data_IF_349434547844
#
_entry.id   IF_349434547844
#
_cell.length_a   1.000
_cell.length_b   1.000
_cell.length_c   1.000
_cell.angle_alpha   90.00
_cell.angle_beta   90.00
_cell.angle_gamma   90.00
#
_symmetry.space_group_name_H-M   'P 1'
#
loop_
_entity.id
_entity.type
_entity.pdbx_description
1 polymer ?
#
# COMPACT_ATOMS: atom_id res chain seq x y z
N UNK A 1 -27.28 -6.38 -12.91
CA UNK A 1 -25.95 -5.25 -12.94
C UNK A 1 -25.02 -5.16 -12.16
N UNK A 2 -23.83 -6.15 -11.66
CA UNK A 2 -22.57 -5.61 -10.72
C UNK A 2 -22.40 -4.22 -10.32
N UNK A 3 -22.74 -4.01 -9.20
CA UNK A 3 -22.16 -2.75 -8.48
C UNK A 3 -20.95 -2.53 -8.56
N UNK A 4 -19.74 -1.97 -8.72
CA UNK A 4 -18.78 -1.56 -8.85
C UNK A 4 -18.01 -1.24 -7.44
N UNK A 5 -17.30 -2.34 -7.03
CA UNK A 5 -16.62 -1.81 -5.34
C UNK A 5 -15.37 -0.87 -5.61
N UNK A 6 -15.77 0.43 -5.72
CA UNK A 6 -15.09 1.63 -5.70
C UNK A 6 -14.36 1.97 -4.78
N UNK A 7 -13.86 1.58 -3.64
CA UNK A 7 -13.18 1.78 -2.43
C UNK A 7 -11.99 2.44 -2.87
N UNK A 8 -11.49 3.24 -2.15
CA UNK A 8 -9.91 3.50 -2.98
C UNK A 8 -8.64 3.43 -1.60
N UNK A 9 -9.32 3.00 -0.30
CA UNK A 9 -8.52 2.69 0.56
C UNK A 9 -8.82 1.54 1.25
N UNK A 10 -8.22 1.03 1.79
CA UNK A 10 -8.42 -0.40 3.22
C UNK A 10 -7.64 -0.14 4.20
N UNK A 11 -8.53 -0.75 5.20
CA UNK A 11 -7.50 -1.23 6.42
C UNK A 11 -7.30 -2.35 6.54
N UNK A 12 -6.06 -2.86 6.60
CA UNK A 12 -5.86 -4.42 6.98
C UNK A 12 -5.10 -4.89 7.80
N UNK A 13 -4.90 -5.74 8.94
CA UNK A 13 -4.59 -6.48 9.70
C UNK A 13 -3.10 -6.87 9.34
N UNK A 14 -1.38 -6.60 8.73
CA UNK A 14 -0.87 -6.95 8.02
C UNK A 14 0.45 -8.03 8.17
N UNK A 15 0.39 -7.98 10.17
CA UNK A 15 1.16 -8.48 10.30
C UNK A 15 0.36 -9.16 11.68
N UNK A 16 0.46 -10.22 11.93
CA UNK A 16 0.36 -10.68 13.61
C UNK A 16 1.36 -10.74 14.26
N UNK A 17 1.02 -10.63 15.96
CA UNK A 17 1.79 -9.72 17.06
C UNK A 17 3.51 -10.51 17.00
N UNK A 18 3.04 -11.93 16.72
CA UNK A 18 4.52 -12.47 16.53
C UNK A 18 5.48 -11.96 15.46
N UNK A 19 5.38 -11.71 14.30
CA UNK A 19 5.29 -10.95 12.88
C UNK A 19 5.92 -9.66 13.08
N UNK A 20 5.30 -8.66 14.14
CA UNK A 20 5.42 -7.38 14.40
C UNK A 20 6.69 -7.26 15.51
N UNK A 21 6.92 -8.33 16.14
CA UNK A 21 7.83 -8.40 17.08
C UNK A 21 8.94 -8.71 16.45
N UNK A 22 8.69 -9.61 15.49
CA UNK A 22 10.33 -9.78 14.91
C UNK A 22 10.73 -8.85 13.81
N UNK A 23 9.64 -8.05 13.23
CA UNK A 23 9.74 -6.89 12.37
C UNK A 23 10.94 -5.95 13.47
N UNK A 24 9.84 -5.46 14.64
CA UNK A 24 10.72 -4.24 15.69
C UNK A 24 11.81 -4.75 16.00
N UNK A 25 12.50 -5.63 16.13
CA UNK A 25 13.53 -6.84 16.92
C UNK A 25 14.45 -6.49 15.43
N UNK A 26 14.49 -6.24 14.34
CA UNK A 26 15.10 -6.19 13.31
C UNK A 26 15.20 -4.61 12.96
N UNK A 27 14.20 -3.56 12.80
CA UNK A 27 14.04 -2.38 13.11
C UNK A 27 15.03 -1.79 14.54
N UNK A 28 15.19 -1.92 15.28
CA UNK A 28 16.25 -1.94 16.27
C UNK A 28 17.84 -2.17 16.06
N UNK A 29 17.90 -2.89 15.03
CA UNK A 29 19.52 -2.86 14.62
C UNK A 29 19.64 -1.63 13.50
N UNK A 30 18.82 -1.05 12.76
CA UNK A 30 18.30 -0.81 11.38
C UNK A 30 19.36 0.60 11.43
N UNK A 31 20.12 0.76 10.52
CA UNK A 31 20.67 2.36 10.33
C UNK A 31 19.72 2.78 9.41
N UNK A 32 19.18 3.75 10.12
CA UNK A 32 18.51 4.92 9.36
C UNK A 32 19.69 6.07 8.98
N UNK A 33 19.12 6.52 7.37
CA UNK A 33 20.16 7.54 6.86
C UNK A 33 18.70 9.10 6.91
N UNK A 34 19.16 10.29 6.11
CA UNK A 34 18.19 11.09 6.08
C UNK A 34 17.40 10.69 4.67
N UNK A 35 15.84 11.11 5.14
CA UNK A 35 14.81 10.74 3.64
C UNK A 35 15.04 11.50 2.66
N UNK A 36 15.47 12.40 2.95
CA UNK A 36 15.73 13.29 1.80
C UNK A 36 16.52 12.20 0.67
N UNK A 37 17.38 11.53 0.78
CA UNK A 37 18.09 10.67 -0.05
C UNK A 37 17.57 9.85 -0.79
N UNK A 38 15.88 9.26 -0.52
CA UNK A 38 15.06 8.47 -1.12
C UNK A 38 14.84 9.45 -2.23
N UNK A 39 14.54 10.98 -1.84
CA UNK A 39 13.99 11.63 -3.01
C UNK A 39 14.91 12.52 -4.20
N UNK A 40 14.62 12.38 -5.51
CA UNK A 40 15.23 12.86 -6.44
C UNK A 40 14.74 13.98 -7.23
N UNK A 41 14.79 15.28 -6.91
CA UNK A 41 14.14 16.30 -7.45
C UNK A 41 15.07 17.15 -8.71
N UNK A 42 15.06 17.10 -9.83
CA UNK A 42 16.22 17.76 -10.56
C UNK A 42 16.71 19.32 -10.11
N UNK A 43 15.47 20.20 -9.70
CA UNK A 43 15.45 21.57 -9.32
C UNK A 43 16.58 21.75 -7.72
N UNK A 44 17.25 20.40 -7.09
CA UNK A 44 17.90 20.42 -6.19
C UNK A 44 17.90 20.02 -4.97
N UNK A 45 18.56 20.20 -3.89
CA UNK A 45 18.17 19.39 -2.68
C UNK A 45 17.57 20.45 -0.98
N UNK A 46 17.25 21.92 -1.63
CA UNK A 46 16.85 22.97 -1.10
C UNK A 46 15.67 22.48 -1.19
N UNK A 47 14.95 22.51 -2.34
CA UNK A 47 13.61 22.60 -2.84
C UNK A 47 12.82 21.38 -1.87
N UNK A 48 13.89 20.14 -1.96
CA UNK A 48 13.62 18.75 -0.79
C UNK A 48 13.18 19.46 0.44
N UNK A 49 14.15 19.45 1.23
CA UNK A 49 14.21 20.21 2.58
C UNK A 49 12.81 20.77 3.02
N UNK A 50 12.52 21.69 1.88
CA UNK A 50 10.81 22.14 2.85
C UNK A 50 9.95 21.06 2.54
N UNK A 51 9.80 20.12 1.49
CA UNK A 51 8.94 19.10 1.21
C UNK A 51 8.60 18.05 2.02
N UNK A 52 10.24 17.43 2.47
CA UNK A 52 9.80 16.65 3.47
C UNK A 52 10.56 16.42 4.16
N UNK A 53 10.87 16.01 5.90
CA UNK A 53 11.52 15.69 6.67
C UNK A 53 11.43 14.37 7.46
N UNK A 54 12.49 13.68 7.63
CA UNK A 54 12.51 12.12 7.98
C UNK A 54 13.89 11.24 8.27
N UNK A 55 13.53 9.86 8.82
CA UNK A 55 15.19 9.20 8.30
C UNK A 55 14.35 7.90 8.02
N UNK A 56 14.91 7.37 7.26
CA UNK A 56 14.73 6.19 6.72
C UNK A 56 15.78 4.96 6.27
N UNK A 57 15.58 4.11 6.10
CA UNK A 57 15.92 2.94 5.70
C UNK A 57 15.04 1.64 4.62
N UNK A 58 15.93 1.37 3.86
CA UNK A 58 15.59 -0.45 3.04
C UNK A 58 15.52 -1.11 3.86
N UNK A 59 14.33 -1.98 3.92
CA UNK A 59 13.91 -3.33 4.21
C UNK A 59 14.28 -4.56 3.26
N UNK A 60 15.21 -5.58 3.51
CA UNK A 60 14.96 -6.90 2.35
C UNK A 60 13.38 -7.26 2.47
N UNK A 61 13.39 -6.86 1.32
CA UNK A 61 11.96 -7.17 0.72
C UNK A 61 11.57 -8.54 0.39
N UNK A 62 12.29 -9.87 0.56
CA UNK A 62 11.95 -11.11 0.60
C UNK A 62 11.52 -11.34 1.93
N UNK A 63 12.50 -10.87 3.21
CA UNK A 63 12.07 -11.29 4.18
C UNK A 63 10.67 -10.27 4.78
N UNK A 64 10.77 -9.22 4.35
CA UNK A 64 9.34 -8.30 4.93
C UNK A 64 8.14 -8.74 4.26
N UNK A 65 8.30 -9.55 2.94
CA UNK A 65 6.96 -9.88 2.42
C UNK A 65 6.71 -11.58 2.75
N UNK A 66 7.86 -12.36 3.47
CA UNK A 66 7.28 -13.33 4.39
C UNK A 66 6.87 -12.85 5.86
N UNK A 67 6.67 -12.05 6.32
CA UNK A 67 6.25 -11.58 7.12
C UNK A 67 4.48 -11.08 7.28
N UNK A 68 4.24 -10.27 6.07
CA UNK A 68 3.18 -10.08 5.53
C UNK A 68 2.01 -10.94 5.45
N UNK A 69 0.79 -10.37 5.87
CA UNK A 69 -0.48 -11.18 5.30
C UNK A 69 -0.63 -11.05 3.97
N UNK A 70 -0.91 -11.68 3.41
CA UNK A 70 -0.59 -12.18 1.67
C UNK A 70 -2.45 -11.63 1.42
N UNK A 71 -2.97 -12.78 2.11
CA UNK A 71 -4.23 -12.83 2.05
C UNK A 71 -5.10 -11.63 1.82
N UNK A 72 -5.04 -10.86 2.84
CA UNK A 72 -6.44 -9.49 2.86
C UNK A 72 -5.61 -8.38 2.10
N UNK A 73 -3.94 -8.50 1.31
CA UNK A 73 -3.82 -7.55 0.88
C UNK A 73 -4.22 -7.64 -0.65
N UNK A 74 -3.85 -9.29 -1.31
CA UNK A 74 -4.47 -9.89 -2.29
C UNK A 74 -6.13 -9.41 -2.56
N UNK A 75 -6.73 -9.60 -1.89
CA UNK A 75 -8.49 -9.36 -2.09
C UNK A 75 -8.70 -7.61 -2.04
N UNK A 76 -7.97 -6.95 -1.97
CA UNK A 76 -8.29 -5.64 -2.10
C UNK A 76 -7.37 -5.49 -3.28
N UNK A 77 -6.22 -5.83 -3.68
CA UNK A 77 -5.50 -5.33 -4.52
C UNK A 77 -5.20 -6.04 -5.76
N UNK A 78 -6.17 -7.32 -5.97
CA UNK A 78 -5.57 -8.43 -6.83
C UNK A 78 -3.88 -8.21 -6.95
N UNK A 79 -3.13 -8.67 -5.78
CA UNK A 79 -1.84 -8.34 -5.73
C UNK A 79 -0.97 -9.43 -6.71
N UNK A 80 0.00 -9.06 -7.36
CA UNK A 80 0.82 -9.50 -8.55
C UNK A 80 2.20 -9.60 -8.07
N UNK A 81 2.91 -8.58 -7.54
CA UNK A 81 4.28 -8.59 -7.23
C UNK A 81 4.60 -7.09 -6.01
N UNK A 82 5.56 -7.23 -5.35
CA UNK A 82 5.95 -6.01 -4.45
C UNK A 82 6.77 -5.48 -5.52
N UNK A 83 7.02 -4.15 -5.41
CA UNK A 83 7.61 -3.68 -6.30
C UNK A 83 8.78 -2.52 -5.27
N UNK A 84 9.96 -3.00 -5.58
CA UNK A 84 11.31 -1.88 -5.12
C UNK A 84 11.29 -2.76 -3.58
N UNK A 85 12.03 -2.18 -2.98
CA UNK A 85 12.51 -2.46 -1.16
C UNK A 85 11.38 -1.79 -0.79
N UNK A 86 10.66 -1.89 0.75
CA UNK A 86 10.03 -1.68 1.83
C UNK A 86 11.09 -0.40 2.42
N UNK A 87 10.23 0.39 2.40
CA UNK A 87 10.57 1.65 3.12
C UNK A 87 10.49 2.08 5.03
N UNK A 88 11.60 1.19 5.56
CA UNK A 88 11.06 1.82 7.14
C UNK A 88 11.00 3.78 7.22
N UNK A 89 10.45 4.33 7.72
CA UNK A 89 10.28 5.67 8.32
C UNK A 89 10.23 5.92 9.57
N UNK A 90 10.76 6.71 9.77
CA UNK A 90 11.17 7.01 11.68
C UNK A 90 10.81 8.34 11.08
N UNK A 91 9.91 9.39 11.65
CA UNK A 91 9.68 10.40 12.02
C UNK A 91 9.57 11.07 13.63
N UNK A 92 10.53 12.01 13.97
CA UNK A 92 10.52 12.60 15.15
C UNK A 92 10.02 14.13 15.59
N UNK A 93 10.12 14.50 16.38
CA UNK A 93 9.36 15.99 16.69
C UNK A 93 9.74 16.80 15.39
N UNK A 94 8.96 17.63 14.80
CA UNK A 94 9.02 19.01 13.80
C UNK A 94 9.16 17.93 12.30
N UNK A 95 9.06 16.67 12.28
CA UNK A 95 9.66 15.60 10.93
C UNK A 95 7.62 15.70 10.10
N UNK A 96 7.95 15.99 9.12
CA UNK A 96 6.85 15.60 8.24
C UNK A 96 6.60 15.51 6.96
N UNK A 97 5.58 15.42 6.20
CA UNK A 97 6.03 14.76 4.24
C UNK A 97 4.62 15.42 4.19
N UNK A 98 5.00 16.66 2.92
CA UNK A 98 4.03 17.27 2.39
C UNK A 98 2.96 16.71 1.71
N UNK A 99 2.26 17.21 1.29
CA UNK A 99 1.11 17.16 0.39
C UNK A 99 1.90 16.20 -1.15
N UNK A 100 1.41 15.13 -1.51
CA UNK A 100 2.08 14.66 -2.45
C UNK A 100 1.34 13.32 -3.14
N UNK A 101 2.04 13.10 -4.94
CA UNK A 101 1.49 11.94 -4.69
C UNK A 101 2.73 10.97 -5.10
N UNK A 102 2.51 9.57 -4.97
CA UNK A 102 3.69 8.70 -4.99
C UNK A 102 3.57 8.35 -6.71
N UNK A 103 4.86 8.09 -7.02
CA UNK A 103 5.16 7.69 -8.35
C UNK A 103 4.16 6.54 -8.87
N UNK A 104 3.40 6.75 -9.58
CA UNK A 104 2.55 5.13 -10.05
C UNK A 104 3.73 4.08 -10.86
N UNK A 105 5.02 4.59 -11.28
CA UNK A 105 5.49 3.71 -11.52
C UNK A 105 5.93 2.96 -10.23
N UNK A 106 6.31 3.22 -9.34
CA UNK A 106 6.62 2.18 -8.00
C UNK A 106 5.36 0.97 -7.62
N UNK A 107 4.33 1.10 -8.41
CA UNK A 107 3.20 0.02 -7.96
C UNK A 107 1.65 0.58 -8.36
N UNK A 108 0.42 0.06 -8.60
CA UNK A 108 -0.92 0.21 -8.22
C UNK A 108 -1.57 0.77 -6.88
N UNK A 109 -0.53 0.05 -5.93
CA UNK A 109 -1.17 0.77 -4.28
C UNK A 109 -0.33 1.12 -3.31
N UNK A 110 0.09 1.97 -2.62
CA UNK A 110 0.84 2.32 -1.83
C UNK A 110 0.31 1.46 -0.42
N UNK A 111 0.94 1.30 0.54
CA UNK A 111 1.07 0.71 1.53
C UNK A 111 2.05 1.27 2.93
N UNK A 112 1.06 1.88 3.88
CA UNK A 112 1.20 2.40 5.04
C UNK A 112 1.68 0.86 6.09
N UNK A 113 2.48 0.74 6.76
CA UNK A 113 2.07 -0.21 7.97
C UNK A 113 2.53 0.41 9.51
N UNK A 114 1.87 1.30 10.26
CA UNK A 114 1.86 1.18 11.51
C UNK A 114 2.81 0.52 12.43
N UNK A 115 3.72 0.85 12.88
CA UNK A 115 4.66 -0.20 13.93
C UNK A 115 4.66 0.17 15.42
N UNK A 116 4.82 1.50 15.87
CA UNK A 116 4.33 1.51 17.25
C UNK A 116 2.73 2.30 17.78
N UNK A 117 2.32 2.03 18.76
CA UNK A 117 1.25 2.26 19.41
C UNK A 117 0.92 3.84 18.78
N UNK A 118 -0.40 4.13 18.83
CA UNK A 118 -1.03 5.78 18.30
C UNK A 118 -0.65 6.75 19.55
N UNK A 119 -0.79 6.27 20.49
CA UNK A 119 -0.76 7.09 21.84
C UNK A 119 0.75 7.54 22.36
N UNK A 120 2.14 6.42 21.75
CA UNK A 120 3.18 6.38 21.31
C UNK A 120 3.81 8.07 21.26
N UNK A 121 3.28 8.94 20.34
CA UNK A 121 3.39 10.10 19.48
C UNK A 121 2.17 10.93 19.29
N UNK A 122 2.61 12.66 19.27
CA UNK A 122 1.21 13.22 18.87
C UNK A 122 1.66 14.18 17.80
N UNK A 123 0.60 14.20 16.70
CA UNK A 123 0.56 14.68 15.43
C UNK A 123 1.17 13.20 14.62
N UNK A 124 1.93 13.13 13.51
CA UNK A 124 2.21 12.39 12.46
C UNK A 124 1.03 11.30 11.87
N UNK A 125 -0.14 12.17 11.50
CA UNK A 125 -1.11 11.53 11.01
C UNK A 125 -0.96 11.43 9.48
N UNK A 126 -0.95 10.05 9.19
CA UNK A 126 -0.93 9.64 7.24
C UNK A 126 -2.86 10.82 6.79
N UNK A 127 -2.62 11.78 6.31
CA UNK A 127 -4.19 12.02 5.40
C UNK A 127 -3.78 12.07 4.22
N UNK A 128 -5.18 10.89 3.52
CA UNK A 128 -5.66 10.84 2.33
C UNK A 128 -6.86 11.33 1.65
N UNK A 129 -6.74 12.53 0.49
CA UNK A 129 -7.35 12.72 0.02
C UNK A 129 -8.15 11.97 -0.90
N UNK A 130 -9.35 11.69 -0.70
CA UNK A 130 -10.58 10.44 -0.98
C UNK A 130 -11.67 11.18 -1.54
N UNK A 131 -12.06 11.08 -2.41
CA UNK A 131 -13.80 11.28 -3.19
C UNK A 131 -14.14 12.98 -2.65
N UNK A 132 -12.64 14.00 -2.22
CA UNK A 132 -12.57 15.29 -2.13
C UNK A 132 -12.88 15.49 -0.39
N UNK A 133 -12.51 14.14 0.16
CA UNK A 133 -12.25 14.45 1.47
C UNK A 133 -11.64 13.76 1.92
N UNK A 134 -10.71 14.55 3.28
CA UNK A 134 -9.40 14.44 3.87
C UNK A 134 -9.62 12.68 4.75
N UNK A 135 -9.36 11.82 4.50
CA UNK A 135 -9.23 10.91 5.92
C UNK A 135 -7.87 10.74 6.45
N UNK A 136 -7.92 10.48 7.87
CA UNK A 136 -6.83 11.03 9.08
C UNK A 136 -6.78 9.15 8.82
N UNK A 137 -5.36 8.87 9.34
CA UNK A 137 -5.38 7.54 9.67
C UNK A 137 -3.87 7.49 10.53
N UNK A 138 -3.81 6.96 12.12
CA UNK A 138 -3.11 6.84 13.22
C UNK A 138 -3.52 5.76 13.74
N UNK A 139 -3.04 4.57 12.75
CA UNK A 139 -3.71 2.69 13.54
C UNK A 139 -2.78 2.12 14.75
N UNK A 140 -3.14 1.00 14.65
CA UNK A 140 -2.47 0.22 16.23
C UNK A 140 -1.63 -0.63 15.26
N UNK A 141 -0.63 -1.21 15.82
CA UNK A 141 0.34 -2.12 14.98
C UNK A 141 0.23 -2.79 14.34
N UNK A 142 0.67 -2.96 13.55
CA UNK A 142 0.46 -4.16 13.13
C UNK A 142 -0.73 -4.29 11.48
N UNK A 143 -1.43 -2.73 11.77
CA UNK A 143 -2.23 -2.63 10.58
C UNK A 143 -1.90 -1.36 9.74
N UNK A 144 -1.90 -1.66 8.40
CA UNK A 144 -1.77 -0.97 7.30
C UNK A 144 -2.74 -0.11 6.21
N UNK A 145 -2.53 1.34 6.00
CA UNK A 145 -3.68 1.55 5.14
C UNK A 145 -3.08 1.20 4.27
N UNK A 146 -3.97 0.55 2.94
CA UNK A 146 -3.62 0.13 1.81
C UNK A 146 -4.43 1.60 0.70
N UNK A 147 -3.70 2.10 -0.47
CA UNK A 147 -4.54 2.58 -1.28
C UNK A 147 -4.27 2.90 -2.61
N UNK A 148 -4.57 3.29 -3.22
CA UNK A 148 -3.97 3.81 -4.32
C UNK A 148 -3.21 4.40 -5.02
N UNK A 149 -1.85 4.05 -5.54
CA UNK A 149 -0.72 4.90 -5.71
C UNK A 149 -0.82 6.12 -6.19
N UNK A 150 -1.34 6.75 -6.73
CA UNK A 150 -2.37 8.27 -7.32
C UNK A 150 -2.98 8.93 -6.28
N UNK A 151 -3.24 8.77 -4.86
CA UNK A 151 -4.09 9.16 -4.19
C UNK A 151 -3.06 10.21 -3.78
N UNK A 152 -3.75 11.38 -3.82
CA UNK A 152 -2.87 12.53 -2.59
C UNK A 152 -3.08 12.22 -1.63
N UNK A 153 -1.70 12.43 -0.74
CA UNK A 153 -1.33 12.38 0.82
C UNK A 153 -0.38 13.21 1.59
N UNK A 154 -0.86 12.93 2.38
CA UNK A 154 0.82 14.17 3.17
C UNK A 154 0.51 13.00 4.49
N UNK A 155 1.77 13.36 5.36
CA UNK A 155 2.11 12.90 6.76
C UNK A 155 2.07 14.49 7.75
N UNK A 156 1.59 14.62 8.21
CA UNK A 156 0.88 16.07 9.60
C UNK A 156 2.73 16.26 10.43
N UNK A 157 2.77 16.92 10.39
CA UNK A 157 4.34 17.00 11.49
C UNK A 157 4.01 16.26 13.16
N UNK A 158 4.97 15.22 13.29
CA UNK A 158 5.27 14.81 14.71
C UNK A 158 5.30 16.23 15.25
N UNK A 159 4.57 16.23 16.75
CA UNK A 159 4.91 17.51 17.60
C UNK A 159 5.35 16.58 18.70
N UNK A 160 5.32 15.11 19.25
CA UNK A 160 5.81 14.60 20.12
C UNK A 160 6.12 13.31 19.88
N UNK A 161 7.09 12.77 20.78
CA UNK A 161 7.50 11.33 20.12
C UNK A 161 8.22 10.77 18.89
N UNK A 162 7.89 9.59 18.63
CA UNK A 162 8.76 9.20 17.25
C UNK A 162 7.26 7.95 16.52
N UNK A 163 7.22 8.77 15.36
CA UNK A 163 6.29 7.93 14.73
C UNK A 163 7.37 6.83 13.47
N UNK A 164 6.74 5.48 13.82
CA UNK A 164 7.52 4.38 12.90
C UNK A 164 6.35 3.38 11.99
N UNK A 165 6.90 3.84 10.94
CA UNK A 165 5.96 3.05 9.53
C UNK A 165 6.57 2.08 8.78
N UNK A 166 6.60 1.46 8.14
CA UNK A 166 6.65 0.82 7.00
C UNK A 166 6.23 1.15 5.80
N UNK A 167 6.55 1.34 4.59
CA UNK A 167 6.10 2.11 3.38
C UNK A 167 6.26 1.18 2.45
N UNK A 168 5.66 0.73 1.65
CA UNK A 168 5.78 -0.57 0.46
C UNK A 168 4.65 -0.08 -0.84
N UNK A 169 4.88 -0.78 -2.02
CA UNK A 169 4.14 -0.69 -3.20
C UNK A 169 4.07 -2.23 -3.71
N UNK A 170 2.86 -2.91 -4.21
CA UNK A 170 2.66 -3.51 -4.92
C UNK A 170 2.08 -3.02 -6.27
N UNK A 171 2.17 -4.51 -7.53
CA UNK A 171 1.41 -4.17 -8.00
C UNK A 171 0.49 -5.20 -8.04
N UNK A 172 -0.67 -4.96 -8.99
CA UNK A 172 -1.94 -5.55 -9.04
C UNK A 172 -1.39 -6.15 -10.48
N UNK A 173 -2.37 -7.32 -10.25
CA UNK A 173 -2.91 -8.21 -11.82
C UNK A 173 -4.02 -7.73 -12.56
N UNK A 174 -4.46 -7.07 -12.47
CA UNK A 174 -5.65 -5.49 -12.24
C UNK A 174 -5.33 -4.41 -12.66
N UNK A 175 -4.47 -3.52 -14.04
CA UNK A 175 -3.94 -2.24 -13.82
C UNK A 175 -4.85 -1.30 -14.07
N UNK A 176 -6.26 -1.77 -13.89
CA UNK A 176 -6.76 -0.47 -14.62
C UNK A 176 -8.38 -0.75 -13.57
N UNK A 177 -7.84 0.47 -12.92
CA UNK A 177 -8.52 0.41 -11.50
C UNK A 177 -10.56 0.19 -11.86
N UNK A 178 -10.42 0.67 -12.92
CA UNK A 178 -12.61 0.26 -13.34
C UNK A 178 -12.85 -1.26 -13.23
N UNK A 179 -11.76 -2.08 -14.30
CA UNK A 179 -11.87 -3.68 -14.02
C UNK A 179 -11.57 -4.26 -12.47
N UNK A 180 -10.32 -3.45 -11.73
CA UNK A 180 -10.55 -3.81 -10.76
C UNK A 180 -12.00 -3.67 -9.74
N UNK A 181 -12.24 -2.83 -9.29
CA UNK A 181 -13.60 -2.68 -8.68
C UNK A 181 -14.41 -3.42 -9.56
N UNK A 182 -14.63 -3.86 -10.66
CA UNK A 182 -15.83 -4.85 -11.00
C UNK A 182 -15.26 -6.09 -10.53
N UNK A 183 -14.06 -6.83 -10.31
CA UNK A 183 -13.69 -7.96 -10.19
C UNK A 183 -13.92 -8.23 -8.65
N UNK A 184 -13.56 -6.59 -7.73
CA UNK A 184 -13.90 -7.19 -6.34
C UNK A 184 -15.46 -7.26 -6.01
N UNK A 185 -16.35 -6.68 -6.53
CA UNK A 185 -17.71 -6.37 -6.49
C UNK A 185 -18.10 -8.24 -7.05
N UNK A 186 -17.45 -8.59 -8.36
CA UNK A 186 -17.59 -10.03 -8.58
C UNK A 186 -17.47 -10.56 -7.50
N UNK A 187 -16.39 -11.43 -6.61
CA UNK A 187 -15.71 -11.83 -5.84
C UNK A 187 -17.17 -11.99 -4.74
N UNK A 188 -17.33 -10.70 -4.64
CA UNK A 188 -18.40 -10.04 -3.16
C UNK A 188 -19.48 -11.14 -3.53
N UNK A 189 -20.12 -11.31 -4.89
CA UNK A 189 -20.95 -11.87 -5.36
C UNK A 189 -21.31 -13.67 -5.16
N UNK A 190 -20.22 -14.09 -5.59
CA UNK A 190 -20.09 -15.42 -5.83
C UNK A 190 -19.76 -15.78 -4.31
N UNK A 191 -19.27 -15.28 -3.55
CA UNK A 191 -18.81 -15.43 -2.00
C UNK A 191 -17.70 -16.69 -2.26
N UNK A 192 -16.97 -16.32 -2.94
CA UNK A 192 -15.51 -17.25 -3.38
C UNK A 192 -14.53 -16.50 -2.24
N UNK A 193 -14.18 -17.50 -1.50
CA UNK A 193 -13.15 -17.36 -0.80
C UNK A 193 -12.09 -16.71 -1.40
N UNK A 194 -11.89 -16.08 -1.43
CA UNK A 194 -10.60 -15.10 -1.88
C UNK A 194 -9.28 -15.96 -1.95
N UNK A 195 -8.58 -15.72 -3.14
CA UNK A 195 -8.01 -16.29 -3.81
C UNK A 195 -6.84 -16.58 -2.71
N UNK A 196 -5.81 -17.85 -2.48
CA UNK A 196 -5.17 -18.53 -1.53
C UNK A 196 -3.51 -17.73 -1.29
N UNK A 197 -3.56 -18.05 -2.73
CA UNK A 197 -2.36 -18.35 -3.74
C UNK A 197 -2.43 -17.66 -5.15
N UNK A 198 -1.35 -17.72 -5.94
CA UNK A 198 -1.42 -17.39 -7.12
C UNK A 198 -2.04 -18.30 -7.55
N UNK A 199 -2.67 -19.44 -7.84
CA UNK A 199 -3.58 -20.09 -8.58
C UNK A 199 -4.28 -19.74 -8.57
N UNK A 200 -5.49 -19.59 -7.14
CA UNK A 200 -6.55 -19.22 -7.20
C UNK A 200 -7.00 -17.94 -7.76
N UNK A 201 -5.67 -16.81 -7.68
CA UNK A 201 -6.16 -15.59 -8.13
C UNK A 201 -6.27 -15.73 -9.68
N UNK A 202 -5.73 -16.49 -10.49
CA UNK A 202 -5.67 -17.03 -11.95
C UNK A 202 -7.04 -17.67 -12.24
N UNK A 203 -7.33 -18.44 -11.55
CA UNK A 203 -8.91 -19.17 -11.31
C UNK A 203 -9.84 -18.02 -11.58
N UNK A 204 -9.97 -17.42 -9.96
CA UNK A 204 -10.70 -16.31 -9.98
C UNK A 204 -10.81 -15.16 -11.17
N UNK A 205 -9.52 -14.84 -11.54
CA UNK A 205 -9.68 -13.81 -13.25
C UNK A 205 -10.00 -14.14 -14.12
N UNK A 206 -10.06 -15.68 -14.38
CA UNK A 206 -10.61 -16.27 -15.46
C UNK A 206 -12.13 -16.74 -15.24
N UNK A 207 -12.75 -16.31 -13.94
CA UNK A 207 -13.87 -16.89 -14.07
C UNK A 207 -14.61 -15.59 -14.32
N UNK A 208 -14.03 -13.91 -13.65
CA UNK A 208 -14.63 -12.78 -13.77
C UNK A 208 -14.60 -12.65 -15.69
N UNK A 209 -13.15 -12.68 -15.84
CA UNK A 209 -12.70 -12.39 -17.34
C UNK A 209 -14.48 -13.70 -18.22
N UNK A 210 -14.77 -14.34 -17.76
CA UNK A 210 -15.17 -15.31 -18.69
C UNK A 210 -17.03 -14.54 -18.57
N UNK A 211 -16.93 -14.03 -17.22
CA UNK A 211 -18.27 -13.40 -16.70
C UNK A 211 -18.41 -12.26 -17.53
N UNK A 212 -17.43 -11.06 -17.47
CA UNK A 212 -17.30 -9.95 -18.53
C UNK A 212 -17.05 -10.21 -19.78
N UNK A 213 -16.66 -11.19 -20.48
CA UNK A 213 -16.36 -11.46 -21.81
C UNK A 213 -17.92 -12.21 -22.34
N UNK A 214 -18.79 -12.00 -21.62
CA UNK A 214 -20.76 -12.03 -22.01
C UNK A 214 -20.50 -10.21 -22.78
N UNK A 215 -20.14 -9.56 -22.24
CA UNK A 215 -20.29 -8.01 -22.57
C UNK A 215 -19.31 -6.61 -23.33
N UNK A 216 -18.03 -7.54 -22.99
CA UNK A 216 -16.33 -6.94 -23.06
C UNK A 216 -15.61 -7.74 -23.48
N UNK A 217 -15.51 -8.44 -24.57
CA UNK A 217 -14.46 -9.44 -25.45
C UNK A 217 -13.20 -8.36 -25.29
N UNK A 218 -12.82 -7.41 -24.65
CA UNK A 218 -11.60 -6.16 -25.38
C UNK A 218 -10.76 -6.26 -23.25
N UNK A 219 -11.90 -6.19 -22.59
CA UNK A 219 -11.37 -6.25 -20.87
C UNK A 219 -10.56 -7.87 -20.74
N UNK A 220 -11.40 -8.33 -20.70
CA UNK A 220 -11.44 -10.27 -20.19
C UNK A 220 -9.95 -10.57 -21.42
N UNK A 221 -9.52 -10.11 -22.69
CA UNK A 221 -8.65 -10.53 -23.04
C UNK A 221 -7.31 -9.88 -22.92
N UNK A 222 -7.02 -8.46 -21.89
CA UNK A 222 -6.08 -7.49 -21.73
C UNK A 222 -5.72 -8.53 -20.38
N UNK A 223 -7.26 -8.94 -19.56
CA UNK A 223 -6.65 -9.36 -18.35
C UNK A 223 -5.54 -10.80 -18.46
N UNK A 224 -6.17 -11.37 -19.26
CA UNK A 224 -5.81 -13.10 -19.87
C UNK A 224 -4.37 -12.57 -20.50
N UNK A 225 -3.76 -11.58 -21.55
CA UNK A 225 -2.95 -11.88 -22.16
C UNK A 225 -1.63 -11.23 -21.51
N UNK A 226 -1.76 -10.58 -20.02
CA UNK A 226 -0.89 -10.12 -19.01
C UNK A 226 -0.72 -11.79 -18.32
N UNK A 227 -1.22 -12.41 -18.23
CA UNK A 227 -1.59 -13.83 -17.20
C UNK A 227 -0.62 -14.92 -18.22
N UNK A 228 -0.86 -14.82 -19.28
CA UNK A 228 -0.57 -16.25 -20.04
C UNK A 228 0.62 -16.12 -20.78
N UNK A 229 1.33 -15.19 -21.01
CA UNK A 229 3.38 -15.26 -20.74
C UNK A 229 3.68 -15.35 -19.32
#
# INVERSE_FOLDING_TARGET
MITPDSSKFKIIKVLCDDSLEKLRHQLLNTKVINGLNSLRDPRGKEVLYSFKRNKEAGLPAKEFINLTNKKDISDFTCYSSFKGNPIYSLMSDGDYYRPHFDNVSLGHFSHTLFINPPDTYEGGELELLVDGELKEFKLDPGYAVVYETGTPHQVKPVTKGERKVVVWWTASYIPVMEDLYKWRAYNKLTDNDYPKDKDDIILSLKEFASAEGLYHKNAAASILRNYLK
#
